data_IF_598507527672
#
_entry.id   IF_598507527672
#
_cell.length_a   1.000
_cell.length_b   1.000
_cell.length_c   1.000
_cell.angle_alpha   90.00
_cell.angle_beta   90.00
_cell.angle_gamma   90.00
#
_symmetry.space_group_name_H-M   'P 1'
#
loop_
_entity.id
_entity.type
_entity.pdbx_description
1 polymer ?
#
# COMPACT_ATOMS: atom_id res chain seq x y z
N UNK A 1 -6.49 -8.99 -8.53
CA UNK A 1 -5.20 -8.30 -9.05
C UNK A 1 -4.27 -8.39 -8.25
N UNK A 2 -2.38 -8.90 -8.78
CA UNK A 2 -1.57 -9.29 -7.78
C UNK A 2 -0.32 -8.91 -8.00
N UNK A 3 0.65 -8.90 -7.38
CA UNK A 3 2.18 -8.42 -7.75
C UNK A 3 3.13 -10.37 -7.79
N UNK A 4 3.97 -9.99 -8.97
CA UNK A 4 4.85 -10.88 -9.04
C UNK A 4 5.67 -11.01 -7.70
N UNK A 5 6.53 -11.96 -7.26
CA UNK A 5 7.08 -12.10 -6.08
C UNK A 5 8.46 -11.49 -6.06
N UNK A 6 9.22 -11.46 -6.86
CA UNK A 6 10.57 -10.62 -6.58
C UNK A 6 10.20 -8.97 -7.20
N UNK A 7 9.12 -8.80 -7.81
CA UNK A 7 8.81 -7.31 -8.25
C UNK A 7 8.20 -6.94 -6.78
N UNK A 8 7.39 -7.45 -6.20
CA UNK A 8 7.07 -7.02 -4.68
C UNK A 8 7.87 -6.50 -3.62
N UNK A 9 8.89 -7.58 -3.77
CA UNK A 9 10.16 -7.28 -2.45
C UNK A 9 10.90 -6.11 -2.98
N UNK A 10 10.95 -6.01 -4.23
CA UNK A 10 11.73 -4.89 -4.43
C UNK A 10 11.11 -3.78 -4.78
N UNK A 11 9.83 -3.36 -4.57
CA UNK A 11 9.16 -2.23 -4.05
C UNK A 11 9.33 -1.82 -2.49
N UNK A 12 8.89 -2.93 -1.40
CA UNK A 12 9.44 -3.20 -0.32
C UNK A 12 11.35 -2.64 -0.32
N UNK A 13 11.86 -2.88 -0.49
CA UNK A 13 13.30 -2.50 -0.36
C UNK A 13 13.78 -0.91 -0.73
N UNK A 14 12.83 -0.76 -2.03
CA UNK A 14 13.13 0.73 -2.32
C UNK A 14 11.80 1.96 -1.03
N UNK A 15 11.40 1.06 0.10
CA UNK A 15 10.26 2.02 0.88
C UNK A 15 9.12 2.11 0.11
N UNK A 16 8.69 1.55 -0.59
CA UNK A 16 7.14 1.89 -0.83
C UNK A 16 6.65 0.49 -0.60
N UNK A 17 5.12 0.68 0.15
CA UNK A 17 4.46 -0.16 0.36
C UNK A 17 3.25 -1.00 -0.62
N UNK A 18 3.63 -2.46 -1.19
CA UNK A 18 2.69 -3.08 -1.93
C UNK A 18 1.57 -3.07 -1.26
N UNK A 19 0.64 -2.69 -2.01
CA UNK A 19 -1.51 -2.55 -1.51
C UNK A 19 -1.45 -3.58 -2.69
N UNK A 20 -2.58 -4.53 -2.56
CA UNK A 20 -3.28 -5.54 -3.10
C UNK A 20 -4.62 -5.28 -2.89
N UNK A 21 -5.37 -5.44 -3.68
CA UNK A 21 -6.92 -5.20 -4.18
C UNK A 21 -7.84 -6.48 -2.86
N UNK A 22 -8.92 -6.32 -2.75
CA UNK A 22 -9.07 -7.72 -2.02
C UNK A 22 -9.37 -8.97 -2.73
N UNK A 23 -9.40 -9.82 -2.51
CA UNK A 23 -9.85 -11.13 -3.05
C UNK A 23 -11.52 -11.14 -4.30
N UNK A 24 -10.91 -10.88 -5.40
CA UNK A 24 -12.05 -11.02 -6.53
C UNK A 24 -12.06 -9.79 -6.97
N UNK A 25 -10.77 -8.28 -6.27
CA UNK A 25 -11.75 -6.87 -6.58
C UNK A 25 -10.74 -6.78 -7.09
N UNK A 26 -10.78 -5.75 -8.21
CA UNK A 26 -9.98 -4.49 -9.45
C UNK A 26 -10.18 -3.31 -9.00
N UNK A 27 -9.77 -2.49 -9.75
CA UNK A 27 -9.53 -0.85 -10.53
C UNK A 27 -11.26 -0.87 -10.94
N UNK A 28 -11.29 -1.85 -11.97
CA UNK A 28 -12.70 -1.74 -12.64
C UNK A 28 -13.67 -2.31 -11.79
N UNK A 29 -13.92 -2.94 -11.08
CA UNK A 29 -14.73 -3.65 -10.27
C UNK A 29 -15.31 -2.94 -9.25
N UNK A 30 -14.13 -1.69 -8.75
CA UNK A 30 -14.38 -0.39 -7.73
C UNK A 30 -15.04 0.64 -8.63
N UNK A 31 -14.68 0.81 -9.95
CA UNK A 31 -15.06 2.06 -10.28
C UNK A 31 -14.27 2.86 -9.88
N UNK A 32 -12.96 2.87 -10.18
CA UNK A 32 -11.80 3.33 -10.12
C UNK A 32 -10.96 3.99 -11.55
N UNK A 33 -10.92 4.85 -11.53
CA UNK A 33 -10.51 5.52 -12.99
C UNK A 33 -8.85 6.10 -13.15
N UNK A 34 -8.49 6.56 -11.89
CA UNK A 34 -7.05 6.83 -11.77
C UNK A 34 -7.30 8.44 -11.58
N UNK A 35 -8.47 8.97 -11.75
CA UNK A 35 -9.35 10.35 -11.53
C UNK A 35 -9.11 10.58 -9.93
N UNK A 36 -9.34 9.89 -9.30
CA UNK A 36 -9.92 9.90 -7.65
C UNK A 36 -8.23 10.20 -7.28
N UNK A 37 -8.90 11.23 -5.90
CA UNK A 37 -7.35 11.19 -4.72
C UNK A 37 -7.89 10.16 -2.91
N UNK A 38 -6.52 9.73 -3.11
CA UNK A 38 -6.88 8.53 -2.65
C UNK A 38 -6.07 8.84 -1.14
N UNK A 39 -6.61 8.10 0.12
CA UNK A 39 -6.33 8.27 1.49
C UNK A 39 -6.25 6.99 1.97
N UNK A 40 -4.97 6.72 2.59
CA UNK A 40 -5.00 5.22 3.25
C UNK A 40 -4.38 5.44 4.81
N UNK A 41 -5.01 4.27 5.49
CA UNK A 41 -4.86 4.25 6.83
C UNK A 41 -4.77 3.33 7.31
N UNK A 42 -4.39 3.10 8.65
CA UNK A 42 -3.73 2.29 9.15
C UNK A 42 -2.43 1.87 9.06
N UNK A 43 -1.54 2.31 8.18
CA UNK A 43 -0.31 2.03 8.16
C UNK A 43 0.71 2.64 9.18
N UNK A 44 0.01 3.35 9.93
CA UNK A 44 0.61 3.84 10.90
C UNK A 44 1.24 2.80 12.14
N UNK A 45 0.79 1.71 12.20
CA UNK A 45 0.66 0.53 13.26
C UNK A 45 2.11 -0.07 12.60
N UNK A 46 2.43 0.11 11.62
CA UNK A 46 3.98 -0.13 11.18
C UNK A 46 4.91 0.25 12.04
N UNK A 47 5.10 1.48 12.60
CA UNK A 47 5.65 2.13 13.14
C UNK A 47 5.57 1.88 15.14
N UNK A 48 4.68 0.89 15.42
CA UNK A 48 4.41 0.32 16.51
C UNK A 48 4.93 -1.29 16.43
N UNK A 49 5.99 -1.60 15.48
CA UNK A 49 5.90 -2.73 14.94
C UNK A 49 5.33 -3.93 14.68
N UNK A 50 3.96 -3.61 14.16
CA UNK A 50 2.94 -4.63 14.26
C UNK A 50 2.50 -4.63 12.38
N UNK A 51 2.71 -5.19 11.63
CA UNK A 51 2.31 -5.27 10.02
C UNK A 51 0.73 -5.70 9.84
N UNK A 52 0.07 -4.84 9.92
CA UNK A 52 -1.23 -4.53 9.63
C UNK A 52 -1.72 -5.39 8.40
N UNK A 53 -2.63 -6.63 8.71
CA UNK A 53 -2.86 -7.49 7.05
C UNK A 53 -3.62 -6.53 6.04
N UNK A 54 -4.40 -5.65 6.43
CA UNK A 54 -5.30 -4.56 5.61
C UNK A 54 -4.99 -3.13 5.88
N UNK A 55 -5.61 -2.05 5.30
CA UNK A 55 -5.66 -1.04 5.47
C UNK A 55 -6.42 -0.05 4.60
N UNK A 56 -7.01 0.75 5.45
CA UNK A 56 -8.52 1.91 5.30
C UNK A 56 -8.02 2.64 3.49
N UNK A 57 -8.58 2.32 2.44
CA UNK A 57 -8.42 3.02 1.46
C UNK A 57 -9.66 3.85 1.41
N UNK A 58 -9.59 5.09 1.03
CA UNK A 58 -11.10 5.63 0.39
C UNK A 58 -10.56 6.52 -0.70
N UNK A 59 -11.18 6.42 -1.74
CA UNK A 59 -11.00 6.86 -3.20
C UNK A 59 -12.04 8.47 -3.35
N UNK A 60 -11.95 9.05 -2.91
CA UNK A 60 -12.98 10.82 -3.08
C UNK A 60 -12.36 11.16 -4.72
N UNK A 61 -13.62 11.39 -5.14
CA UNK A 61 -13.52 11.86 -6.83
C UNK A 61 -12.76 13.19 -6.28
N UNK A 62 -12.03 13.79 -7.24
CA UNK A 62 -11.70 14.77 -7.81
C UNK A 62 -12.11 15.87 -8.77
N UNK A 63 -11.13 17.07 -9.03
CA UNK A 63 -12.02 17.72 -9.97
C UNK A 63 -11.54 17.39 -11.64
N UNK A 64 -10.73 15.96 -11.83
CA UNK A 64 -10.80 15.49 -12.81
C UNK A 64 -11.58 14.34 -13.00
N UNK A 65 -12.61 14.07 -11.94
CA UNK A 65 -13.71 12.65 -11.94
C UNK A 65 -14.40 13.62 -12.47
N UNK A 66 -15.06 12.26 -13.64
CA UNK A 66 -16.58 12.56 -14.05
C UNK A 66 -18.10 13.17 -12.91
N UNK A 67 -18.97 13.84 -12.93
CA UNK A 67 -19.51 14.41 -12.49
C UNK A 67 -20.60 12.97 -11.96
N UNK A 68 -20.96 13.62 -10.76
CA UNK A 68 -21.93 12.45 -10.35
C UNK A 68 -21.21 11.07 -9.66
N UNK A 69 -19.16 11.12 -9.88
CA UNK A 69 -19.09 10.12 -9.23
C UNK A 69 -19.30 9.92 -7.92
N UNK A 70 -18.91 8.83 -7.19
CA UNK A 70 -18.99 8.71 -5.56
C UNK A 70 -17.95 8.07 -4.60
N UNK A 71 -17.30 8.70 -3.92
CA UNK A 71 -16.66 7.94 -3.13
C UNK A 71 -17.20 6.54 -3.02
N UNK A 72 -15.75 5.95 -2.90
CA UNK A 72 -15.45 4.27 -2.74
C UNK A 72 -14.44 4.12 -1.69
N UNK A 73 -14.61 3.05 -1.37
CA UNK A 73 -14.59 2.48 0.08
C UNK A 73 -13.93 1.23 0.50
N UNK A 74 -12.91 0.84 0.33
CA UNK A 74 -12.28 -0.84 0.23
C UNK A 74 -11.10 -0.59 1.33
N UNK A 75 -10.87 -2.34 1.69
CA UNK A 75 -9.51 -2.35 2.70
C UNK A 75 -8.94 -3.13 1.53
N UNK A 76 -7.93 -2.71 1.37
CA UNK A 76 -6.89 -3.13 0.65
C UNK A 76 -5.52 -4.04 1.65
N UNK A 77 -5.31 -4.50 1.16
CA UNK A 77 -4.30 -6.35 1.63
C UNK A 77 -2.86 -5.50 1.58
N UNK A 78 -2.41 -5.36 2.79
CA UNK A 78 -0.27 -4.78 3.01
C UNK A 78 -0.06 -6.65 2.43
N UNK A 79 1.12 -6.07 1.57
CA UNK A 79 2.11 -7.02 1.24
C UNK A 79 3.11 -7.38 1.44
N UNK A 80 3.55 -7.12 2.99
CA UNK A 80 4.40 -7.01 3.59
C UNK A 80 4.39 -8.74 3.99
N UNK A 81 5.32 -9.62 3.06
CA UNK A 81 5.11 -10.75 3.52
C UNK A 81 6.23 -11.80 4.77
N UNK A 82 6.73 -10.75 5.37
CA UNK A 82 8.12 -11.05 6.19
C UNK A 82 8.63 -10.06 7.22
N UNK A 83 8.93 -9.98 8.59
CA UNK A 83 9.66 -9.98 9.54
C UNK A 83 10.51 -8.73 9.23
N UNK A 84 11.39 -9.32 7.86
CA UNK A 84 12.53 -8.39 7.69
C UNK A 84 12.34 -7.41 6.86
N UNK A 85 11.07 -7.90 5.89
CA UNK A 85 10.26 -6.66 4.75
C UNK A 85 9.77 -5.56 5.76
N UNK A 86 9.33 -5.85 6.76
CA UNK A 86 8.71 -4.99 7.38
C UNK A 86 9.79 -4.01 8.34
N UNK A 87 11.02 -4.20 8.16
CA UNK A 87 12.15 -4.17 8.89
C UNK A 87 12.50 -3.05 7.88
N UNK A 88 12.68 -3.26 7.04
CA UNK A 88 13.68 -2.37 5.81
C UNK A 88 12.42 -1.67 5.41
N UNK A 89 11.03 -1.72 5.29
CA UNK A 89 9.97 -0.66 5.54
C UNK A 89 9.98 0.89 5.82
N UNK A 90 10.03 0.07 7.66
CA UNK A 90 10.41 0.93 8.63
C UNK A 90 11.29 2.01 8.63
N UNK A 91 12.72 1.20 7.81
CA UNK A 91 13.69 1.82 8.01
C UNK A 91 14.01 2.69 6.57
N UNK A 92 12.51 3.24 5.80
CA UNK A 92 12.90 4.05 4.10
C UNK A 92 13.35 3.08 3.12
N UNK A 93 13.62 1.80 3.24
CA UNK A 93 14.27 0.83 2.51
C UNK A 93 15.22 0.09 2.97
N UNK A 94 15.77 -0.57 2.30
CA UNK A 94 16.85 -1.82 2.67
C UNK A 94 18.20 -1.42 2.89
N UNK A 95 18.31 -0.09 1.60
CA UNK A 95 19.66 0.74 1.92
C UNK A 95 19.93 1.71 3.08
N UNK A 96 18.81 2.00 3.72
CA UNK A 96 18.95 3.14 4.89
C UNK A 96 19.25 1.86 6.03
N UNK A 97 17.97 0.86 6.31
CA UNK A 97 18.36 0.15 7.19
C UNK A 97 20.03 -1.05 7.51
N UNK A 98 20.46 -1.37 6.49
CA UNK A 98 21.73 -1.68 6.53
C UNK A 98 22.93 -0.22 6.81
N UNK A 99 22.37 0.72 6.40
CA UNK A 99 23.40 1.91 6.80
C UNK A 99 23.36 2.10 8.80
N UNK A 100 22.23 2.15 9.05
CA UNK A 100 21.83 2.27 10.44
C UNK A 100 22.47 1.07 10.91
N UNK A 101 22.46 -0.01 10.22
CA UNK A 101 23.11 -1.41 11.14
C UNK A 101 24.43 -1.00 11.25
N UNK A 102 25.49 -0.49 10.58
CA UNK A 102 26.61 -0.21 10.15
C UNK A 102 27.57 0.62 11.44
N UNK A 103 26.58 1.70 12.40
CA UNK A 103 26.45 2.48 13.08
C UNK A 103 26.39 2.61 14.24
#
# INVERSE_FOLDING_TARGET
ESFERIHRSNLIGMGVVPLQFPAGESWKSLGLDGTEIISITGLEQLNEGVTPKTVRVVAEPSEFSADGKQTVEFDAVVRIDTPGEADYYRNGGILQYVLRSLV
#
